data_IF_888627452754
#
_entry.id   IF_888627452754
#
_cell.length_a   1.000
_cell.length_b   1.000
_cell.length_c   1.000
_cell.angle_alpha   90.00
_cell.angle_beta   90.00
_cell.angle_gamma   90.00
#
_symmetry.space_group_name_H-M   'P 1'
#
loop_
_entity.id
_entity.type
_entity.pdbx_description
1 polymer ?
#
# COMPACT_ATOMS: atom_id res chain seq x y z
N UNK A 1 -9.33 3.08 -5.98
CA UNK A 1 -8.61 4.03 -6.71
C UNK A 1 -8.15 4.85 -5.79
N UNK A 2 -7.70 5.43 -5.17
CA UNK A 2 -7.44 6.50 -3.80
C UNK A 2 -7.79 5.86 -3.07
N UNK A 3 -7.64 4.77 -2.45
CA UNK A 3 -8.17 4.64 -1.10
C UNK A 3 -7.20 4.47 -0.23
N UNK A 4 -7.16 4.98 1.03
CA UNK A 4 -6.08 4.73 2.39
C UNK A 4 -6.17 3.44 2.52
N UNK A 5 -4.51 2.87 2.80
CA UNK A 5 -4.28 1.20 3.24
C UNK A 5 -3.31 1.78 4.17
N UNK A 6 -3.25 0.58 5.07
CA UNK A 6 -1.86 0.42 5.84
C UNK A 6 -1.20 -0.97 5.97
N UNK A 7 -0.19 -0.91 5.51
CA UNK A 7 0.90 -2.32 5.03
C UNK A 7 0.83 -2.68 6.71
N UNK A 8 0.53 -4.13 6.65
CA UNK A 8 1.04 -4.56 8.15
C UNK A 8 1.59 -6.35 7.95
N UNK A 9 2.26 -6.04 7.12
CA UNK A 9 3.57 -6.68 7.31
C UNK A 9 4.56 -6.60 5.88
N UNK A 10 5.27 -7.67 5.87
CA UNK A 10 6.73 -7.32 4.96
C UNK A 10 7.19 -6.21 5.50
N UNK A 11 8.22 -5.95 4.59
CA UNK A 11 9.54 -4.83 5.20
C UNK A 11 8.83 -3.42 5.12
N UNK A 12 7.73 -3.18 4.75
CA UNK A 12 7.33 -1.54 4.85
C UNK A 12 6.40 -1.76 5.97
N UNK A 13 5.80 -3.00 6.65
CA UNK A 13 5.00 -3.01 8.13
C UNK A 13 5.04 -1.36 8.86
N UNK A 14 3.57 -0.91 8.90
CA UNK A 14 3.47 0.12 9.06
C UNK A 14 3.32 1.31 8.66
N UNK A 15 3.87 1.30 7.54
CA UNK A 15 3.26 2.44 6.52
C UNK A 15 2.16 2.44 6.43
N UNK A 16 2.07 4.06 5.47
CA UNK A 16 0.60 3.68 5.20
C UNK A 16 0.49 4.65 3.79
N UNK A 17 -0.20 4.61 2.66
CA UNK A 17 -0.31 4.36 1.13
C UNK A 17 -1.77 4.27 1.01
N UNK A 18 -1.61 5.12 -0.14
CA UNK A 18 -2.65 4.89 -1.18
C UNK A 18 -2.88 3.64 -2.03
N UNK A 19 -4.05 2.93 -2.28
CA UNK A 19 -4.30 2.33 -3.15
C UNK A 19 -4.44 2.39 -4.28
N UNK A 20 -3.63 2.20 -5.31
CA UNK A 20 -3.75 2.79 -7.08
C UNK A 20 -4.37 1.76 -7.76
N UNK A 21 -3.78 0.66 -7.79
CA UNK A 21 -4.66 -0.70 -8.60
C UNK A 21 -3.93 -2.00 -8.22
N UNK A 22 -4.76 -2.62 -8.76
CA UNK A 22 -4.57 -4.43 -8.39
C UNK A 22 -3.24 -4.57 -9.45
N UNK A 23 -2.45 -5.58 -9.03
CA UNK A 23 -1.22 -5.57 -10.10
C UNK A 23 -1.36 -7.17 -9.98
N UNK A 24 -2.55 -7.91 -10.50
CA UNK A 24 -2.83 -9.53 -10.95
C UNK A 24 -3.38 -9.88 -9.56
N UNK A 25 -3.50 -11.74 -9.23
CA UNK A 25 -4.45 -11.59 -8.16
C UNK A 25 -4.00 -11.72 -7.18
N UNK A 26 -2.91 -11.18 -6.62
CA UNK A 26 -2.19 -11.32 -5.03
C UNK A 26 -1.52 -9.93 -4.72
N UNK A 27 -1.23 -9.17 -5.59
CA UNK A 27 -0.43 -8.06 -5.53
C UNK A 27 -1.05 -6.78 -6.19
N UNK A 28 -0.71 -5.76 -5.38
CA UNK A 28 -1.41 -4.41 -5.63
C UNK A 28 -0.48 -3.19 -5.57
N UNK A 29 -0.50 -2.42 -6.41
CA UNK A 29 0.37 -1.09 -6.67
C UNK A 29 -0.17 0.20 -5.82
N UNK A 30 0.80 0.39 -4.71
CA UNK A 30 0.54 0.82 -3.49
C UNK A 30 1.39 2.43 -3.56
N UNK A 31 0.61 3.62 -3.34
CA UNK A 31 1.55 4.96 -3.64
C UNK A 31 1.84 5.27 -2.08
N UNK A 32 3.20 5.28 -1.45
CA UNK A 32 3.35 5.73 -0.13
C UNK A 32 4.43 6.98 -0.10
N UNK A 33 4.48 7.70 0.52
CA UNK A 33 5.24 8.85 0.64
C UNK A 33 5.94 8.43 2.34
N UNK A 34 7.52 8.58 1.77
CA UNK A 34 8.62 8.61 2.60
C UNK A 34 9.19 9.80 2.16
N UNK A 35 9.52 10.62 3.81
CA UNK A 35 10.76 11.49 3.30
C UNK A 35 10.12 12.32 2.24
N UNK A 36 9.04 12.73 2.28
CA UNK A 36 8.73 14.05 1.10
C UNK A 36 8.88 13.56 -0.14
N UNK A 37 8.75 11.92 0.08
CA UNK A 37 8.76 11.58 -1.78
C UNK A 37 7.73 10.39 -1.96
N UNK A 38 7.20 10.29 -3.14
CA UNK A 38 6.57 9.63 -3.30
C UNK A 38 7.03 8.30 -3.68
N UNK A 39 6.59 7.35 -3.51
CA UNK A 39 7.45 6.01 -4.21
C UNK A 39 6.08 4.76 -4.61
N UNK A 40 6.01 3.91 -5.89
CA UNK A 40 5.05 3.28 -6.01
C UNK A 40 5.68 1.99 -5.86
N UNK A 41 4.96 1.29 -4.98
CA UNK A 41 5.82 -0.08 -4.34
C UNK A 41 4.62 -0.75 -4.92
N UNK A 42 5.08 -2.36 -4.93
CA UNK A 42 4.04 -3.64 -5.26
C UNK A 42 3.88 -4.45 -3.83
N UNK A 43 2.61 -4.35 -3.30
CA UNK A 43 2.72 -4.48 -1.80
C UNK A 43 1.46 -6.10 -2.53
N UNK A 44 2.00 -7.26 -1.77
CA UNK A 44 0.55 -8.19 -1.46
C UNK A 44 -0.57 -7.79 -0.73
N UNK A 45 -1.39 -8.72 -1.18
CA UNK A 45 -2.67 -8.19 -0.90
C UNK A 45 -2.89 -8.43 0.59
N UNK A 46 -2.01 -9.59 0.48
CA UNK A 46 -2.46 -9.69 2.32
C UNK A 46 -1.85 -8.75 3.19
N UNK A 47 -1.04 -7.91 2.70
CA UNK A 47 -0.37 -7.29 3.70
C UNK A 47 -0.87 -5.83 3.73
N UNK A 48 -2.19 -5.81 2.94
CA UNK A 48 -2.84 -4.71 3.07
C UNK A 48 -4.03 -4.93 3.40
N UNK A 49 -4.66 -3.25 4.53
CA UNK A 49 -5.21 -3.31 5.21
C UNK A 49 -6.20 -2.10 5.26
N UNK A 50 -7.24 -1.80 4.81
CA UNK A 50 -7.74 -0.08 4.77
C UNK A 50 -7.91 0.67 5.93
N UNK A 51 -6.83 1.51 5.93
CA UNK A 51 -6.90 2.64 7.02
C UNK A 51 -7.39 3.65 7.28
N UNK A 52 -8.85 3.22 6.71
CA UNK A 52 -9.46 4.39 7.22
C UNK A 52 -10.71 4.11 8.23
N UNK A 53 -11.34 4.37 9.00
CA UNK A 53 -12.31 3.98 10.04
C UNK A 53 -13.65 4.00 9.41
#
# INVERSE_FOLDING_TARGET
NGQSIRLVGGPLRGLEGIFEQADGEQRAMVLIELLNKQHRIHADLQHIRPASL
#
